data_IF_957479651577
#
_entry.id   IF_957479651577
#
_cell.length_a   1.000
_cell.length_b   1.000
_cell.length_c   1.000
_cell.angle_alpha   90.00
_cell.angle_beta   90.00
_cell.angle_gamma   90.00
#
_symmetry.space_group_name_H-M   'P 1'
#
loop_
_entity.id
_entity.type
_entity.pdbx_description
1 polymer ?
#
# COMPACT_ATOMS: atom_id res chain seq x y z
N UNK A 1 -0.65 -26.22 -7.00
CA UNK A 1 1.32 -26.35 -6.97
C UNK A 1 2.00 -25.22 -7.75
N UNK A 2 1.27 -25.00 -9.34
CA UNK A 2 2.01 -23.70 -10.04
C UNK A 2 1.86 -22.44 -10.02
N UNK A 3 0.93 -22.13 -8.79
CA UNK A 3 0.91 -20.48 -8.02
C UNK A 3 1.78 -20.68 -7.27
N UNK A 4 2.01 -21.37 -6.47
CA UNK A 4 2.65 -20.93 -4.90
C UNK A 4 4.32 -21.10 -5.57
N UNK A 5 4.20 -21.93 -6.64
CA UNK A 5 5.81 -22.05 -7.52
C UNK A 5 6.25 -19.98 -7.94
N UNK A 6 5.59 -19.96 -8.54
CA UNK A 6 5.28 -18.64 -9.74
C UNK A 6 5.27 -18.03 -8.36
N UNK A 7 4.70 -17.60 -6.97
CA UNK A 7 4.55 -17.31 -6.12
C UNK A 7 5.90 -17.10 -5.28
N UNK A 8 6.31 -17.86 -5.33
CA UNK A 8 8.00 -18.07 -4.43
C UNK A 8 8.77 -17.52 -5.25
N UNK A 9 9.08 -17.85 -6.82
CA UNK A 9 9.96 -17.16 -7.52
C UNK A 9 10.13 -15.50 -7.25
N UNK A 10 8.69 -14.98 -7.38
CA UNK A 10 7.98 -13.79 -7.23
C UNK A 10 8.63 -13.00 -5.59
N UNK A 11 8.76 -13.53 -5.32
CA UNK A 11 8.82 -13.37 -3.70
C UNK A 11 10.71 -13.18 -3.64
N UNK A 12 11.56 -14.21 -4.28
CA UNK A 12 12.61 -14.47 -4.50
C UNK A 12 13.11 -13.09 -5.43
N UNK A 13 12.73 -12.97 -6.22
CA UNK A 13 13.05 -11.59 -7.08
C UNK A 13 12.71 -10.25 -6.55
N UNK A 14 11.50 -10.30 -5.86
CA UNK A 14 11.37 -9.14 -4.85
C UNK A 14 12.84 -8.97 -3.82
N UNK A 15 13.25 -10.10 -3.38
CA UNK A 15 14.00 -9.95 -2.17
C UNK A 15 15.02 -9.59 -2.96
N UNK A 16 15.54 -10.21 -3.97
CA UNK A 16 17.01 -9.62 -4.63
C UNK A 16 16.77 -8.00 -5.37
N UNK A 17 15.51 -7.43 -5.70
CA UNK A 17 15.95 -6.15 -6.09
C UNK A 17 15.96 -5.47 -5.00
N UNK A 18 15.11 -5.52 -3.68
CA UNK A 18 14.92 -5.20 -2.77
C UNK A 18 16.30 -5.15 -1.52
N UNK A 19 17.24 -6.15 -2.00
CA UNK A 19 18.79 -6.13 -1.60
C UNK A 19 19.81 -4.91 -2.49
N UNK A 20 19.24 -5.12 -4.02
CA UNK A 20 20.33 -3.93 -4.50
C UNK A 20 19.66 -2.32 -4.10
N UNK A 21 18.71 -2.12 -4.01
CA UNK A 21 17.97 -0.97 -4.23
C UNK A 21 18.47 -0.63 -2.67
N UNK A 22 18.31 -0.98 -1.65
CA UNK A 22 19.34 -0.75 -0.32
C UNK A 22 21.00 -1.00 -0.14
N UNK A 23 21.28 -1.95 -0.55
CA UNK A 23 22.75 -1.87 -0.43
C UNK A 23 23.68 -1.34 -1.41
N UNK A 24 23.51 -1.60 -3.03
CA UNK A 24 24.28 -1.21 -3.85
C UNK A 24 24.08 -0.09 -3.90
N UNK A 25 25.07 0.88 -3.83
CA UNK A 25 25.15 2.42 -3.99
C UNK A 25 25.88 2.52 -5.47
N UNK A 26 24.96 3.25 -6.15
CA UNK A 26 24.99 3.78 -7.87
C UNK A 26 25.51 5.08 -7.33
N UNK A 27 26.47 5.51 -7.83
CA UNK A 27 27.09 6.27 -7.37
C UNK A 27 28.40 6.99 -6.32
N UNK A 28 27.43 7.76 -5.39
CA UNK A 28 27.69 8.58 -4.37
C UNK A 28 26.67 7.81 -3.14
N UNK A 29 25.50 7.39 -3.49
CA UNK A 29 24.64 7.08 -2.81
C UNK A 29 23.13 6.09 -2.89
N UNK A 30 22.74 5.15 -2.09
CA UNK A 30 21.88 4.32 -2.30
C UNK A 30 20.94 4.77 -3.06
N UNK A 31 19.98 3.84 -4.23
CA UNK A 31 18.81 4.27 -4.55
C UNK A 31 17.66 4.64 -3.19
N UNK A 32 18.00 3.68 -1.94
CA UNK A 32 17.30 4.11 -0.88
C UNK A 32 17.47 5.20 -0.47
N UNK A 33 18.57 5.68 0.00
CA UNK A 33 19.34 6.97 0.28
C UNK A 33 18.74 8.79 -0.67
N UNK A 34 18.65 8.07 -2.03
CA UNK A 34 17.87 9.12 -2.59
C UNK A 34 16.93 9.69 -2.81
N UNK A 35 15.67 7.93 -2.65
CA UNK A 35 14.07 8.25 -2.45
C UNK A 35 14.32 9.18 -0.89
N UNK A 36 14.79 8.85 0.15
CA UNK A 36 14.63 9.38 1.11
C UNK A 36 14.80 10.92 1.40
N UNK A 37 15.92 11.06 0.22
CA UNK A 37 15.99 12.76 0.15
C UNK A 37 15.01 13.48 -0.39
N UNK A 38 14.40 12.65 -1.59
CA UNK A 38 13.16 12.91 -2.51
C UNK A 38 12.01 13.21 -1.50
N UNK A 39 11.79 11.90 -0.19
CA UNK A 39 10.71 12.10 0.40
C UNK A 39 10.87 13.45 1.64
N UNK A 40 11.97 13.67 1.48
CA UNK A 40 12.33 14.80 3.09
C UNK A 40 11.93 15.82 2.45
N UNK A 41 11.74 16.34 1.05
CA UNK A 41 11.41 17.67 -0.12
C UNK A 41 9.96 17.95 0.51
N UNK A 42 9.80 19.20 1.00
CA UNK A 42 8.40 19.74 1.63
C UNK A 42 7.31 19.38 0.49
N UNK A 43 7.27 19.06 -0.93
CA UNK A 43 6.30 19.01 -1.80
C UNK A 43 5.81 17.66 -1.40
N UNK A 44 7.10 16.47 -1.35
CA UNK A 44 7.02 15.26 -1.03
C UNK A 44 6.05 15.09 0.13
N UNK A 45 6.28 16.00 0.88
CA UNK A 45 6.02 15.78 2.44
C UNK A 45 4.17 16.22 2.53
N UNK A 46 3.91 17.26 1.92
CA UNK A 46 3.03 17.80 1.48
C UNK A 46 1.36 17.02 0.66
N UNK A 47 2.48 15.81 -0.46
CA UNK A 47 1.60 15.16 -0.88
C UNK A 47 1.38 13.92 -0.08
N UNK A 48 2.60 13.97 0.76
CA UNK A 48 2.29 12.83 2.22
C UNK A 48 0.86 12.65 2.47
N UNK A 49 1.10 14.34 2.92
CA UNK A 49 0.13 14.39 3.95
C UNK A 49 -1.75 14.21 3.30
N UNK A 50 -1.53 14.79 1.88
CA UNK A 50 -2.41 15.07 1.13
C UNK A 50 -2.95 13.08 0.83
N UNK A 51 -2.08 12.26 0.61
CA UNK A 51 -2.32 11.13 0.89
C UNK A 51 -3.06 10.47 1.61
N UNK A 52 -2.63 10.96 2.57
CA UNK A 52 -3.16 10.26 4.23
C UNK A 52 -4.57 10.66 4.27
N UNK A 53 -4.83 12.11 4.15
CA UNK A 53 -6.61 12.89 4.32
C UNK A 53 -6.89 11.87 3.33
N UNK A 54 -6.91 11.90 2.19
CA UNK A 54 -7.61 10.92 1.11
C UNK A 54 -7.89 9.32 1.54
N UNK A 55 -7.05 8.70 2.49
CA UNK A 55 -6.97 7.40 2.43
C UNK A 55 -8.14 7.21 4.03
N UNK A 56 -7.62 8.37 4.44
CA UNK A 56 -8.60 8.19 5.56
C UNK A 56 -9.92 8.43 5.41
N UNK A 57 -10.33 9.30 4.84
CA UNK A 57 -11.82 9.45 4.05
C UNK A 57 -11.82 8.62 2.99
N UNK A 58 -11.24 7.43 2.37
CA UNK A 58 -11.97 6.39 1.68
C UNK A 58 -12.05 5.50 2.65
N UNK A 59 -11.10 5.61 3.86
CA UNK A 59 -11.26 4.09 5.04
C UNK A 59 -13.02 4.66 5.54
N UNK A 60 -12.92 5.74 5.78
CA UNK A 60 -14.34 5.68 6.40
C UNK A 60 -15.37 5.90 5.76
N UNK A 61 -16.19 6.03 4.10
CA UNK A 61 -16.78 5.72 3.17
C UNK A 61 -16.30 4.58 3.14
N UNK A 62 -15.78 3.45 2.91
CA UNK A 62 -15.97 2.02 2.81
C UNK A 62 -16.49 1.28 4.14
N UNK A 63 -16.19 1.78 5.46
CA UNK A 63 -16.72 1.59 6.61
C UNK A 63 -18.15 1.66 6.40
N UNK A 64 -18.44 2.96 6.42
CA UNK A 64 -20.21 3.43 5.76
C UNK A 64 -20.44 2.60 4.76
N UNK A 65 -20.11 2.56 4.17
CA UNK A 65 -20.62 1.16 2.56
C UNK A 65 -21.13 -0.27 3.58
N UNK A 66 -20.14 -0.68 4.20
CA UNK A 66 -19.70 -1.30 4.62
C UNK A 66 -21.54 -2.17 5.63
N UNK A 67 -21.43 -1.27 6.52
CA UNK A 67 -22.19 -1.34 7.58
C UNK A 67 -23.66 -0.96 6.98
N UNK A 68 -23.81 -0.40 5.61
CA UNK A 68 -25.43 0.07 5.29
C UNK A 68 -25.63 -1.21 4.76
N UNK A 69 -24.59 -1.80 3.90
CA UNK A 69 -24.88 -2.59 3.40
C UNK A 69 -25.28 -4.09 4.16
N UNK A 70 -24.79 -4.26 5.36
CA UNK A 70 -24.80 -4.93 6.52
C UNK A 70 -26.43 -4.87 6.89
N UNK A 71 -26.66 -3.92 7.40
CA UNK A 71 -28.01 -3.49 7.63
C UNK A 71 -28.91 -4.25 7.13
N UNK A 72 -28.96 -3.39 5.40
CA UNK A 72 -29.99 -4.12 4.53
C UNK A 72 -30.10 -5.56 4.25
N UNK A 73 -28.78 -6.25 4.33
CA UNK A 73 -28.64 -7.88 4.34
C UNK A 73 -29.86 -8.37 6.02
N UNK A 74 -29.69 -7.52 7.49
CA UNK A 74 -30.37 -8.30 8.27
C UNK A 74 -31.68 -7.91 8.06
N UNK A 75 -31.92 -6.78 7.73
CA UNK A 75 -33.45 -6.38 7.02
C UNK A 75 -34.19 -7.28 6.28
N UNK A 76 -33.89 -7.94 4.99
CA UNK A 76 -34.24 -8.79 4.14
C UNK A 76 -33.87 -10.25 4.95
N UNK A 77 -33.45 -10.34 5.73
CA UNK A 77 -33.12 -11.68 6.53
C UNK A 77 -34.02 -12.40 7.59
N UNK A 78 -35.10 -11.27 7.87
CA UNK A 78 -36.12 -11.17 8.54
C UNK A 78 -37.70 -11.09 7.99
N UNK A 79 -37.79 -12.49 7.52
CA UNK A 79 -39.39 -11.76 6.85
C UNK A 79 -40.29 -12.58 7.91
N UNK A 80 -41.05 -11.16 7.86
CA UNK A 80 -42.85 -10.65 9.71
C UNK A 80 -43.04 -12.39 8.83
#
# INVERSE_FOLDING_TARGET
MRRLINGFFWLVGLAVVSVVYFFVPVGRFTLFEHTLRIAATEPAQELGREVEKASVELGERAVDEWDARRELREEAAQPQ
#
